data_IF_631432072890
#
_entry.id   IF_631432072890
#
_cell.length_a   1.000
_cell.length_b   1.000
_cell.length_c   1.000
_cell.angle_alpha   90.00
_cell.angle_beta   90.00
_cell.angle_gamma   90.00
#
_symmetry.space_group_name_H-M   'P 1'
#
loop_
_entity.id
_entity.type
_entity.pdbx_description
1 polymer ?
#
# COMPACT_ATOMS: atom_id res chain seq x y z
N UNK A 1 -14.59 24.39 19.75
CA UNK A 1 -15.21 23.25 19.69
C UNK A 1 -14.55 22.30 18.32
N UNK A 2 -13.00 22.89 18.39
CA UNK A 2 -12.54 22.56 17.11
C UNK A 2 -12.56 21.60 16.63
N UNK A 3 -13.27 20.95 15.60
CA UNK A 3 -13.25 19.29 14.87
C UNK A 3 -12.01 19.32 14.31
N UNK A 4 -11.18 18.35 14.67
CA UNK A 4 -9.85 17.41 14.06
C UNK A 4 -9.93 17.30 12.93
N UNK A 5 -9.73 18.83 12.25
CA UNK A 5 -9.83 18.79 10.40
C UNK A 5 -8.94 17.09 9.99
N UNK A 6 -8.77 16.20 9.24
CA UNK A 6 -7.97 15.14 9.08
C UNK A 6 -7.47 15.78 7.76
N UNK A 7 -8.16 16.91 6.99
CA UNK A 7 -7.56 17.39 6.40
C UNK A 7 -6.21 18.11 6.05
N UNK A 8 -5.75 18.50 7.65
CA UNK A 8 -4.59 19.28 7.79
C UNK A 8 -3.72 18.54 8.63
N UNK A 9 -3.88 16.88 8.71
CA UNK A 9 -2.59 16.31 9.78
C UNK A 9 -1.79 16.07 8.64
N UNK A 10 -2.13 16.05 7.14
CA UNK A 10 -0.72 15.85 5.71
C UNK A 10 -1.12 17.32 4.99
N UNK A 11 -0.31 18.33 5.28
CA UNK A 11 -0.61 19.32 4.34
C UNK A 11 -0.02 18.96 2.89
N UNK A 12 -1.55 19.11 1.73
CA UNK A 12 -1.37 18.20 0.72
C UNK A 12 -0.43 18.72 -0.40
N UNK A 13 -0.09 20.44 -0.09
CA UNK A 13 0.42 21.47 -0.99
C UNK A 13 1.80 21.92 -0.14
N UNK A 14 2.32 21.30 0.44
CA UNK A 14 3.43 20.98 1.22
C UNK A 14 4.52 21.17 0.43
N UNK A 15 6.08 22.49 -0.05
CA UNK A 15 7.28 22.49 -0.99
C UNK A 15 8.00 21.31 -0.19
N UNK A 16 7.85 20.57 -1.80
CA UNK A 16 8.90 20.11 -1.47
C UNK A 16 10.71 20.00 -1.89
N UNK A 17 11.78 20.45 -0.92
CA UNK A 17 13.18 21.00 -1.42
C UNK A 17 13.89 19.98 -1.90
N UNK A 18 14.29 21.00 -3.17
CA UNK A 18 15.54 19.97 -4.17
C UNK A 18 14.84 18.86 -5.02
N UNK A 19 15.52 18.73 -6.02
CA UNK A 19 14.91 18.18 -7.26
C UNK A 19 14.61 16.19 -7.03
N UNK A 20 13.51 15.63 -7.37
CA UNK A 20 13.37 14.30 -6.76
C UNK A 20 14.72 13.12 -7.13
N UNK A 21 14.83 12.61 -6.01
CA UNK A 21 16.15 11.77 -6.13
C UNK A 21 16.02 10.30 -6.79
N UNK A 22 17.09 9.84 -7.55
CA UNK A 22 17.46 8.52 -8.84
C UNK A 22 17.27 7.78 -7.74
N UNK A 23 16.86 7.00 -6.39
CA UNK A 23 16.99 5.67 -6.24
C UNK A 23 15.29 5.81 -5.45
N UNK A 24 14.34 4.51 -5.42
CA UNK A 24 13.20 4.33 -5.01
C UNK A 24 12.78 4.99 -3.30
N UNK A 25 13.78 4.39 -2.96
CA UNK A 25 13.23 4.85 -1.30
C UNK A 25 13.87 6.23 -1.13
N UNK A 26 14.94 6.76 -1.26
CA UNK A 26 14.99 8.62 -0.87
C UNK A 26 13.74 9.27 -1.88
N UNK A 27 13.09 8.80 -2.65
CA UNK A 27 12.30 9.23 -4.02
C UNK A 27 10.91 9.46 -2.75
N UNK A 28 10.58 8.24 -2.03
CA UNK A 28 9.52 8.20 -1.03
C UNK A 28 9.57 8.78 -0.17
N UNK A 29 10.83 9.10 0.41
CA UNK A 29 10.95 9.68 1.31
C UNK A 29 10.76 11.13 0.87
N UNK A 30 10.83 11.63 -0.12
CA UNK A 30 10.88 13.55 -0.80
C UNK A 30 9.41 13.50 -1.11
N UNK A 31 8.80 12.37 -1.65
CA UNK A 31 7.23 12.45 -1.89
C UNK A 31 6.84 12.64 -0.16
N UNK A 32 6.82 12.02 0.40
CA UNK A 32 6.05 12.15 1.52
C UNK A 32 6.63 12.52 2.90
N UNK A 33 7.53 13.78 2.65
CA UNK A 33 8.20 14.71 3.67
C UNK A 33 6.99 15.56 4.55
N UNK A 34 6.26 15.50 5.43
CA UNK A 34 6.01 15.99 6.32
C UNK A 34 4.36 15.30 6.62
N UNK A 35 4.67 13.99 5.43
CA UNK A 35 3.55 13.05 5.94
C UNK A 35 3.84 11.99 7.02
N UNK A 36 5.13 11.68 7.23
CA UNK A 36 5.51 10.53 7.66
C UNK A 36 5.11 10.45 9.13
N UNK A 37 4.87 11.34 10.52
CA UNK A 37 4.45 11.59 11.22
C UNK A 37 3.34 10.58 11.58
N UNK A 38 1.98 11.29 10.47
CA UNK A 38 1.10 10.66 10.32
C UNK A 38 0.72 9.21 9.90
N UNK A 39 1.65 8.75 8.70
CA UNK A 39 2.09 7.63 8.32
C UNK A 39 2.54 6.80 9.48
N UNK A 40 3.36 7.10 10.21
CA UNK A 40 3.80 6.47 11.68
C UNK A 40 2.81 6.15 12.27
N UNK A 41 2.30 7.47 12.48
CA UNK A 41 0.65 6.82 13.43
C UNK A 41 -0.08 5.84 12.90
N UNK A 42 -0.74 6.07 11.60
CA UNK A 42 -1.32 4.87 11.03
C UNK A 42 -0.71 3.25 10.68
N UNK A 43 0.71 3.13 10.55
CA UNK A 43 1.72 2.17 10.92
C UNK A 43 1.76 1.51 12.44
N UNK A 44 1.52 2.51 13.72
CA UNK A 44 1.07 1.91 14.40
C UNK A 44 -0.52 1.48 14.86
N UNK A 45 -1.43 2.00 14.53
CA UNK A 45 -2.48 1.55 14.21
C UNK A 45 -2.65 0.29 13.95
N UNK A 46 -2.20 -0.05 12.56
CA UNK A 46 -2.27 -1.40 11.66
C UNK A 46 -1.57 -2.34 12.83
N UNK A 47 -0.10 -1.65 12.92
CA UNK A 47 0.28 -2.69 13.88
C UNK A 47 -0.17 -3.49 15.12
N UNK A 48 -1.00 -2.38 16.23
CA UNK A 48 -2.30 -2.77 16.83
C UNK A 48 -3.17 -3.80 16.60
N UNK A 49 -3.65 -3.42 15.18
CA UNK A 49 -4.32 -4.51 14.47
C UNK A 49 -3.96 -6.42 14.67
N UNK A 50 -2.30 -6.20 13.94
CA UNK A 50 -1.61 -7.44 14.06
C UNK A 50 -1.46 -8.08 15.45
N UNK A 51 -0.94 -7.25 16.59
CA UNK A 51 -1.52 -7.80 17.90
C UNK A 51 -2.48 -8.56 18.61
N UNK A 52 -3.54 -7.96 18.03
CA UNK A 52 -5.07 -8.51 17.94
C UNK A 52 -5.01 -9.71 17.65
N UNK A 53 -4.05 -10.67 16.67
CA UNK A 53 -4.36 -11.89 16.55
C UNK A 53 -3.45 -12.67 16.96
N UNK A 54 -2.60 -12.26 17.75
CA UNK A 54 -1.65 -12.65 18.50
C UNK A 54 -2.09 -13.10 20.55
N UNK A 55 -3.06 -12.01 20.28
CA UNK A 55 -4.06 -11.75 21.53
C UNK A 55 -4.93 -12.80 21.51
N UNK A 56 -5.03 -13.17 19.98
CA UNK A 56 -6.62 -14.26 19.95
C UNK A 56 -5.97 -15.46 19.73
N UNK A 57 -4.82 -15.95 19.85
CA UNK A 57 -4.17 -17.08 20.22
C UNK A 57 -4.08 -17.31 21.74
N UNK A 58 -3.36 -16.23 22.09
CA UNK A 58 -3.18 -16.72 23.44
C UNK A 58 -4.78 -16.47 24.36
N UNK A 59 -5.56 -15.82 23.75
CA UNK A 59 -6.74 -15.82 24.82
C UNK A 59 -7.65 -17.43 24.83
N UNK A 60 -7.30 -18.17 23.60
CA UNK A 60 -8.27 -19.20 22.91
C UNK A 60 -7.39 -20.32 23.90
N UNK A 61 -5.47 -19.91 23.91
CA UNK A 61 -5.22 -20.76 24.51
C UNK A 61 -5.66 -21.26 26.22
N UNK A 62 -6.36 -19.73 26.76
CA UNK A 62 -6.40 -19.79 28.51
C UNK A 62 -7.83 -20.24 28.19
N UNK A 63 -8.48 -19.78 26.96
CA UNK A 63 -9.88 -20.69 26.97
C UNK A 63 -10.17 -22.06 27.14
N UNK A 64 -9.37 -22.73 26.55
CA UNK A 64 -9.00 -24.14 26.21
C UNK A 64 -8.29 -24.74 27.72
N UNK A 65 -7.72 -24.03 28.24
CA UNK A 65 -6.93 -24.91 29.96
C UNK A 65 -8.20 -24.64 30.31
N UNK A 66 -8.80 -22.96 30.68
CA UNK A 66 -10.10 -23.35 31.79
C UNK A 66 -10.71 -24.23 31.33
N UNK A 67 -11.23 -24.93 30.19
CA UNK A 67 -12.20 -26.01 29.66
C UNK A 67 -11.59 -26.97 30.01
N UNK A 68 -10.50 -27.38 30.38
CA UNK A 68 -9.96 -28.66 30.68
C UNK A 68 -9.71 -28.66 32.15
N UNK A 69 -9.37 -27.62 32.73
CA UNK A 69 -9.33 -27.17 34.40
C UNK A 69 -11.03 -27.88 34.81
N UNK A 70 -12.01 -27.18 34.50
CA UNK A 70 -13.33 -27.29 35.36
C UNK A 70 -14.24 -28.10 34.96
N UNK A 71 -14.58 -28.64 33.60
CA UNK A 71 -15.09 -29.93 32.84
C UNK A 71 -16.37 -29.43 33.08
N UNK A 72 -17.68 -29.63 33.73
CA UNK A 72 -18.74 -29.61 33.39
C UNK A 72 -19.37 -28.18 33.83
N UNK A 73 -18.58 -27.65 34.74
CA UNK A 73 -18.98 -26.66 35.92
C UNK A 73 -17.96 -25.66 34.86
N UNK A 74 -17.76 -25.17 33.74
CA UNK A 74 -17.01 -24.65 33.05
C UNK A 74 -17.62 -23.15 33.25
N UNK A 75 -18.72 -23.18 32.37
CA UNK A 75 -19.67 -21.96 32.20
C UNK A 75 -20.22 -21.59 33.46
N UNK A 76 -20.38 -22.26 34.96
CA UNK A 76 -20.66 -21.16 35.79
C UNK A 76 -19.45 -20.66 36.51
N UNK A 77 -18.37 -21.46 36.73
CA UNK A 77 -16.82 -20.82 37.06
C UNK A 77 -16.20 -19.81 36.22
N UNK A 78 -16.51 -19.45 35.04
CA UNK A 78 -15.70 -18.81 33.95
C UNK A 78 -16.41 -17.79 33.85
N UNK A 79 -17.25 -17.71 34.12
CA UNK A 79 -18.43 -16.57 33.30
C UNK A 79 -17.60 -15.09 33.48
N UNK A 80 -17.13 -14.70 33.94
CA UNK A 80 -15.96 -13.57 33.74
C UNK A 80 -15.09 -13.27 32.85
N UNK A 81 -14.34 -14.41 32.44
CA UNK A 81 -13.08 -14.68 31.80
C UNK A 81 -13.89 -15.23 30.30
N UNK A 82 -15.49 -16.15 30.41
CA UNK A 82 -16.31 -15.93 28.97
C UNK A 82 -16.21 -14.60 28.25
N UNK A 83 -17.17 -14.14 29.11
CA UNK A 83 -17.41 -12.07 29.05
C UNK A 83 -16.07 -11.51 28.32
N UNK A 84 -15.25 -11.38 28.88
CA UNK A 84 -14.07 -10.88 28.72
C UNK A 84 -13.70 -11.20 27.30
N UNK A 85 -13.44 -12.42 26.76
CA UNK A 85 -13.84 -13.12 25.41
C UNK A 85 -14.54 -12.52 24.56
N UNK A 86 -15.86 -12.72 25.03
CA UNK A 86 -17.23 -12.22 24.12
C UNK A 86 -16.74 -10.75 23.45
N UNK A 87 -16.26 -9.61 24.76
CA UNK A 87 -16.21 -8.34 24.51
C UNK A 87 -14.76 -7.84 23.77
N UNK A 88 -13.61 -9.06 23.78
CA UNK A 88 -12.21 -8.61 23.01
C UNK A 88 -12.96 -9.11 21.40
N UNK A 89 -13.96 -10.06 21.30
CA UNK A 89 -14.08 -10.59 20.07
C UNK A 89 -15.17 -9.87 19.62
N UNK A 90 -16.48 -9.34 19.78
CA UNK A 90 -16.98 -8.70 19.45
C UNK A 90 -17.05 -7.04 19.43
N UNK A 91 -16.45 -6.44 20.38
CA UNK A 91 -15.91 -5.50 20.37
C UNK A 91 -14.23 -4.42 19.89
N UNK A 92 -13.85 -5.31 21.22
CA UNK A 92 -12.55 -4.81 20.90
C UNK A 92 -11.43 -4.76 19.34
N UNK A 93 -11.61 -5.96 19.01
CA UNK A 93 -10.98 -6.62 17.74
C UNK A 93 -11.69 -5.79 16.72
N UNK A 94 -13.04 -5.48 16.22
CA UNK A 94 -13.54 -5.03 15.36
C UNK A 94 -13.47 -3.31 15.53
N UNK A 95 -13.19 -2.81 16.52
CA UNK A 95 -12.85 -1.40 17.24
C UNK A 95 -11.45 -1.16 16.65
N UNK A 96 -10.29 -2.48 16.94
CA UNK A 96 -9.31 -2.05 16.06
C UNK A 96 -8.90 -2.19 14.79
N UNK A 97 -9.56 -2.98 14.70
CA UNK A 97 -9.50 -3.12 12.39
C UNK A 97 -10.42 -2.42 11.88
N UNK A 98 -11.28 -1.36 12.82
CA UNK A 98 -12.06 -0.11 12.19
C UNK A 98 -11.17 0.72 12.55
N UNK A 99 -10.42 1.40 13.52
CA UNK A 99 -9.80 2.38 13.55
C UNK A 99 -8.55 2.19 12.66
N UNK A 100 -7.93 1.14 12.32
CA UNK A 100 -6.97 0.88 11.52
C UNK A 100 -7.33 0.95 10.00
N UNK A 101 -8.54 0.81 9.50
CA UNK A 101 -9.39 1.16 8.34
C UNK A 101 -9.32 2.38 7.91
N UNK A 102 -9.83 2.86 9.23
CA UNK A 102 -10.42 4.40 8.99
C UNK A 102 -8.82 5.38 8.70
N UNK A 103 -7.89 4.93 9.47
CA UNK A 103 -7.12 5.45 9.24
C UNK A 103 -5.97 5.23 7.98
N UNK A 104 -6.29 4.92 7.18
CA UNK A 104 -5.65 3.96 6.06
C UNK A 104 -6.76 5.20 4.88
N UNK A 105 -7.90 4.65 5.37
CA UNK A 105 -9.05 4.82 3.76
C UNK A 105 -9.66 6.57 4.21
N UNK A 106 -9.15 6.72 5.36
CA UNK A 106 -9.91 8.52 5.77
C UNK A 106 -8.95 9.33 5.87
N UNK A 107 -7.74 9.29 6.40
CA UNK A 107 -6.57 10.12 6.71
C UNK A 107 -5.60 9.76 5.42
N UNK A 108 -5.35 8.90 5.51
CA UNK A 108 -3.62 8.29 4.18
C UNK A 108 -4.04 8.68 2.99
N UNK A 109 -5.45 7.53 2.49
CA UNK A 109 -5.11 7.54 0.66
C UNK A 109 -6.10 8.95 0.16
N UNK A 110 -6.93 9.86 0.87
CA UNK A 110 -7.31 11.21 0.54
C UNK A 110 -5.81 12.17 0.46
N UNK A 111 -5.43 11.78 1.52
CA UNK A 111 -4.05 12.92 1.37
C UNK A 111 -2.47 13.31 0.74
N UNK A 112 -2.38 11.39 0.73
CA UNK A 112 -1.11 11.03 0.32
C UNK A 112 -1.45 11.29 -1.32
N UNK A 113 -2.10 10.89 -2.12
CA UNK A 113 -2.47 11.21 -3.94
C UNK A 113 -2.17 12.66 -3.91
N UNK A 114 -2.48 13.48 -3.59
CA UNK A 114 -2.48 14.61 -4.09
C UNK A 114 -0.94 15.95 -3.54
N UNK A 115 -0.95 14.92 -1.97
CA UNK A 115 0.58 15.31 -1.80
C UNK A 115 1.66 14.91 -3.07
N UNK A 116 1.91 13.51 -3.20
CA UNK A 116 2.77 12.99 -4.40
C UNK A 116 2.54 13.69 -5.89
N UNK A 117 0.89 13.90 -6.42
CA UNK A 117 0.35 14.84 -7.42
C UNK A 117 1.17 15.66 -7.41
N UNK A 118 0.97 16.97 -6.51
CA UNK A 118 1.26 18.09 -6.52
C UNK A 118 2.65 18.71 -6.51
N UNK A 119 3.43 18.07 -6.27
CA UNK A 119 5.12 17.52 -5.77
C UNK A 119 5.58 17.25 -7.12
N UNK A 120 5.07 16.06 -8.01
CA UNK A 120 5.18 15.98 -9.22
C UNK A 120 5.73 16.99 -10.52
N UNK A 121 3.49 17.41 -10.40
CA UNK A 121 3.22 18.64 -10.65
C UNK A 121 4.49 19.68 -10.74
N UNK A 122 4.35 20.12 -9.69
CA UNK A 122 5.56 20.91 -9.45
C UNK A 122 6.61 21.05 -10.13
N UNK A 123 7.38 19.33 -9.97
CA UNK A 123 8.91 19.15 -10.71
C UNK A 123 8.85 19.50 -12.00
N UNK A 124 8.03 18.84 -12.84
CA UNK A 124 7.13 18.80 -14.24
C UNK A 124 7.15 20.33 -14.81
N UNK A 125 6.40 21.30 -14.44
CA UNK A 125 6.23 22.77 -14.32
C UNK A 125 7.69 23.09 -14.41
N UNK A 126 8.21 22.74 -13.51
CA UNK A 126 10.04 23.01 -13.48
C UNK A 126 10.49 22.59 -14.62
N UNK A 127 10.45 22.42 -15.86
CA UNK A 127 11.13 21.81 -16.50
C UNK A 127 11.51 22.92 -17.83
N UNK A 128 12.61 22.81 -18.54
CA UNK A 128 13.10 23.19 -19.91
C UNK A 128 11.31 23.51 -21.07
N UNK A 129 11.44 24.11 -21.55
CA UNK A 129 10.46 24.11 -22.80
C UNK A 129 10.91 23.26 -23.46
N UNK A 130 11.91 22.79 -23.76
CA UNK A 130 12.10 21.80 -24.69
C UNK A 130 12.19 20.20 -24.40
N UNK A 131 11.84 20.31 -23.00
CA UNK A 131 11.42 19.05 -22.26
C UNK A 131 9.91 18.23 -23.14
N UNK A 132 8.92 19.49 -23.27
CA UNK A 132 7.80 19.29 -23.32
C UNK A 132 7.43 19.48 -24.98
N UNK A 133 8.31 19.86 -25.80
CA UNK A 133 8.53 19.47 -27.28
C UNK A 133 8.74 18.42 -27.29
N UNK A 134 9.38 17.70 -26.73
CA UNK A 134 9.88 16.69 -27.04
C UNK A 134 8.84 15.49 -26.53
N UNK A 135 7.59 15.37 -25.83
CA UNK A 135 7.05 14.59 -25.04
C UNK A 135 5.52 15.12 -25.31
N UNK A 136 4.74 14.37 -25.53
CA UNK A 136 3.03 14.64 -25.45
C UNK A 136 2.58 14.89 -24.13
N UNK A 137 2.18 16.17 -23.84
CA UNK A 137 1.49 16.08 -22.83
C UNK A 137 0.21 15.21 -22.11
N UNK A 138 -0.22 14.69 -22.66
CA UNK A 138 -1.19 13.62 -22.35
C UNK A 138 -0.45 12.38 -22.18
N UNK A 139 1.39 12.19 -22.43
CA UNK A 139 2.17 10.64 -22.14
C UNK A 139 2.74 11.31 -20.08
N UNK A 140 3.31 12.69 -20.28
CA UNK A 140 3.39 13.03 -18.98
C UNK A 140 2.69 13.03 -17.85
N UNK A 141 1.54 13.77 -18.27
CA UNK A 141 -0.47 13.52 -17.16
C UNK A 141 0.13 12.08 -16.96
N UNK A 142 -0.32 11.26 -17.99
CA UNK A 142 -0.10 9.93 -17.36
C UNK A 142 0.52 9.08 -16.75
N UNK A 143 2.14 9.35 -16.98
CA UNK A 143 2.74 9.39 -16.16
C UNK A 143 3.16 9.56 -14.52
N UNK A 144 2.79 10.85 -14.71
CA UNK A 144 2.64 11.66 -12.97
C UNK A 144 1.75 10.96 -12.69
N UNK A 145 0.59 10.70 -13.06
CA UNK A 145 -0.77 10.28 -12.64
C UNK A 145 -0.41 8.41 -12.02
N UNK A 146 -0.19 7.81 -12.94
CA UNK A 146 0.54 6.32 -12.58
C UNK A 146 1.85 6.35 -11.84
N UNK A 147 2.38 7.28 -11.52
CA UNK A 147 3.46 7.29 -10.42
C UNK A 147 2.89 7.53 -8.67
N UNK A 148 1.83 8.93 -9.18
CA UNK A 148 1.23 9.36 -8.02
C UNK A 148 0.63 8.05 -6.98
N UNK A 149 -0.22 7.08 -7.89
CA UNK A 149 -1.19 6.39 -7.40
C UNK A 149 0.05 4.94 -7.30
N UNK A 150 0.81 4.58 -7.57
CA UNK A 150 1.70 3.21 -7.19
C UNK A 150 2.90 3.90 -6.39
N UNK A 151 2.98 5.75 -5.75
CA UNK A 151 3.09 5.89 -4.69
C UNK A 151 2.66 5.74 -2.92
N UNK A 152 0.95 6.52 -3.84
CA UNK A 152 0.45 6.19 -2.74
C UNK A 152 -0.21 4.46 -2.10
N UNK A 153 -0.36 3.72 -3.31
CA UNK A 153 -0.46 2.41 -3.15
C UNK A 153 0.54 1.43 -1.83
N UNK A 154 1.77 1.89 -2.74
CA UNK A 154 3.01 1.20 -1.76
C UNK A 154 3.29 1.75 -0.12
N UNK A 155 2.56 3.21 -0.34
CA UNK A 155 2.55 3.76 1.29
C UNK A 155 0.92 2.71 1.94
N UNK A 156 -0.44 2.62 1.51
CA UNK A 156 -1.03 1.94 2.13
C UNK A 156 -1.15 1.36 2.34
N UNK A 157 -0.07 0.23 1.55
CA UNK A 157 0.12 -1.08 1.42
C UNK A 157 1.79 -1.65 2.35
N UNK A 158 2.04 -0.57 2.42
CA UNK A 158 3.47 -0.68 3.68
C UNK A 158 2.65 -0.37 5.04
N UNK A 159 2.05 0.05 5.64
CA UNK A 159 0.63 0.54 6.47
C UNK A 159 -0.07 -0.64 7.05
N UNK A 160 -0.69 -1.27 5.84
CA UNK A 160 -2.15 -2.14 5.96
C UNK A 160 -1.76 -3.87 6.16
N UNK A 161 -0.33 -3.82 5.31
CA UNK A 161 0.19 -5.36 5.05
C UNK A 161 1.41 -5.67 5.65
N UNK A 162 2.10 -4.86 5.53
CA UNK A 162 3.02 -4.83 5.91
C UNK A 162 3.15 -4.58 7.75
N UNK A 163 3.12 -3.14 8.25
CA UNK A 163 3.12 -3.26 9.32
C UNK A 163 2.15 -4.24 10.00
N UNK A 164 1.16 -4.64 10.03
CA UNK A 164 0.04 -5.38 10.10
C UNK A 164 0.78 -7.39 10.53
N UNK A 165 1.33 -7.64 9.01
CA UNK A 165 2.14 -8.58 9.06
C UNK A 165 3.41 -9.12 9.54
N UNK A 166 4.00 -7.71 9.83
CA UNK A 166 5.09 -8.06 10.65
C UNK A 166 5.16 -8.00 12.40
N UNK A 167 3.61 -7.09 12.93
CA UNK A 167 3.31 -7.17 13.98
C UNK A 167 3.24 -8.62 14.62
N UNK A 168 2.27 -9.01 13.32
CA UNK A 168 1.28 -10.41 13.46
C UNK A 168 2.79 -11.54 13.85
N UNK A 169 3.68 -11.24 12.99
CA UNK A 169 4.26 -12.31 12.73
C UNK A 169 5.64 -12.44 13.99
N UNK A 170 5.43 -11.13 14.24
CA UNK A 170 6.95 -11.15 15.23
C UNK A 170 6.25 -11.46 16.60
N UNK A 171 4.84 -10.84 16.73
CA UNK A 171 4.29 -11.85 18.00
C UNK A 171 3.68 -12.98 18.38
N UNK A 172 3.56 -13.75 17.00
CA UNK A 172 3.29 -14.91 17.11
C UNK A 172 4.62 -15.78 17.17
N UNK A 173 5.93 -15.20 16.99
CA UNK A 173 6.93 -15.90 16.69
C UNK A 173 7.62 -15.64 18.38
N UNK A 174 7.51 -14.55 18.93
CA UNK A 174 8.09 -14.34 20.37
C UNK A 174 6.62 -15.36 21.79
N UNK A 175 5.56 -15.43 20.71
CA UNK A 175 4.46 -16.54 21.49
C UNK A 175 4.62 -18.01 21.55
N UNK A 176 5.25 -18.01 20.08
CA UNK A 176 5.48 -19.39 19.93
C UNK A 176 6.59 -19.73 20.56
N UNK A 177 8.02 -18.90 20.63
CA UNK A 177 9.30 -18.75 21.42
C UNK A 177 9.01 -19.25 22.91
N UNK A 178 7.74 -18.61 23.74
CA UNK A 178 7.59 -18.13 24.80
C UNK A 178 7.03 -19.94 25.56
N UNK A 179 6.01 -20.27 24.29
CA UNK A 179 5.63 -21.50 24.78
C UNK A 179 6.07 -23.08 24.35
N UNK A 180 7.15 -23.01 23.18
CA UNK A 180 8.17 -24.24 22.91
C UNK A 180 9.03 -23.49 21.80
N UNK A 181 10.27 -23.43 22.24
CA UNK A 181 11.39 -22.56 21.09
C UNK A 181 11.59 -23.44 19.95
N UNK A 182 10.65 -24.72 19.78
CA UNK A 182 11.35 -25.75 18.65
C UNK A 182 9.80 -25.43 17.98
N UNK A 183 9.20 -25.14 18.50
CA UNK A 183 7.79 -24.46 17.36
C UNK A 183 8.43 -23.38 16.72
N UNK A 184 8.90 -22.66 17.58
CA UNK A 184 9.52 -21.15 16.95
C UNK A 184 10.75 -21.60 15.68
N UNK A 185 11.11 -22.39 16.03
CA UNK A 185 12.38 -22.84 15.43
C UNK A 185 12.23 -23.57 13.68
N UNK A 186 10.83 -23.69 13.99
CA UNK A 186 9.72 -24.47 12.67
C UNK A 186 9.66 -23.31 12.25
N UNK A 187 8.78 -22.40 12.46
CA UNK A 187 8.40 -21.20 12.09
C UNK A 187 9.60 -20.27 11.21
N UNK A 188 10.32 -20.11 11.96
CA UNK A 188 11.92 -19.36 11.55
C UNK A 188 11.97 -19.83 9.98
N UNK A 189 12.27 -21.48 10.21
CA UNK A 189 12.61 -22.33 9.22
C UNK A 189 11.83 -22.14 7.61
N UNK A 190 10.33 -22.38 7.95
CA UNK A 190 9.60 -21.57 7.27
C UNK A 190 9.20 -20.25 6.42
N UNK A 191 10.01 -19.04 7.51
CA UNK A 191 9.95 -17.57 6.75
C UNK A 191 11.43 -17.85 6.34
N UNK A 192 12.30 -18.30 7.01
CA UNK A 192 13.58 -18.16 5.16
C UNK A 192 12.84 -18.86 4.33
N UNK A 193 12.55 -20.09 4.50
CA UNK A 193 11.62 -20.25 2.71
C UNK A 193 11.05 -19.31 2.04
N UNK A 194 10.35 -18.91 2.83
CA UNK A 194 9.36 -17.44 2.21
C UNK A 194 9.77 -16.36 2.01
N UNK A 195 10.99 -16.01 2.54
CA UNK A 195 11.84 -14.92 2.17
C UNK A 195 12.64 -15.20 1.07
N UNK A 196 13.11 -16.32 0.96
CA UNK A 196 14.04 -17.43 -0.50
C UNK A 196 13.24 -17.10 -1.39
N UNK A 197 11.62 -17.31 -1.37
CA UNK A 197 10.66 -17.53 -2.80
C UNK A 197 10.82 -15.83 -2.84
N UNK A 198 10.43 -14.76 -2.34
CA UNK A 198 10.22 -13.27 -2.38
C UNK A 198 11.65 -12.76 -3.25
N UNK A 199 12.71 -13.02 -2.85
CA UNK A 199 13.96 -12.74 -3.03
C UNK A 199 14.14 -13.30 -5.26
N UNK A 200 13.75 -14.62 -4.94
CA UNK A 200 13.69 -15.20 -6.38
C UNK A 200 12.30 -14.40 -7.32
N UNK A 201 11.36 -14.43 -6.60
CA UNK A 201 10.24 -13.93 -7.44
C UNK A 201 10.14 -12.95 -7.98
N UNK A 202 10.66 -11.61 -6.75
CA UNK A 202 10.49 -10.38 -7.11
C UNK A 202 11.24 -9.52 -8.13
N UNK A 203 12.69 -10.23 -8.54
CA UNK A 203 13.23 -9.81 -9.64
C UNK A 203 12.32 -10.02 -10.83
N UNK A 204 11.99 -11.43 -11.41
CA UNK A 204 11.20 -11.69 -12.26
C UNK A 204 10.13 -10.67 -12.50
N UNK A 205 8.75 -10.80 -11.66
CA UNK A 205 8.12 -9.62 -11.37
C UNK A 205 8.39 -8.53 -11.94
N UNK A 206 9.73 -7.44 -11.84
CA UNK A 206 9.53 -6.16 -11.87
C UNK A 206 9.97 -6.28 -13.07
N UNK A 207 11.02 -7.25 -13.48
CA UNK A 207 11.15 -7.20 -14.75
C UNK A 207 10.38 -6.83 -15.83
N UNK A 208 9.38 -7.58 -15.95
CA UNK A 208 8.02 -8.12 -16.55
C UNK A 208 7.02 -6.91 -16.60
N UNK A 209 6.53 -6.16 -15.27
CA UNK A 209 5.90 -5.06 -14.87
C UNK A 209 6.10 -3.59 -15.59
N UNK A 210 7.71 -3.82 -15.84
CA UNK A 210 8.50 -2.49 -16.79
C UNK A 210 8.05 -2.34 -17.93
N UNK A 211 8.42 -3.76 -18.55
CA UNK A 211 8.25 -3.78 -19.68
C UNK A 211 6.58 -3.53 -20.55
N UNK A 212 5.51 -4.36 -19.35
CA UNK A 212 3.89 -3.93 -19.55
C UNK A 212 3.63 -2.47 -19.52
N UNK A 213 4.37 -1.94 -18.09
CA UNK A 213 3.83 -0.11 -18.24
C UNK A 213 4.47 0.14 -19.33
N UNK A 214 6.12 0.46 -20.00
CA UNK A 214 6.34 0.89 -21.52
C UNK A 214 5.42 0.74 -22.27
N UNK A 215 5.33 -0.70 -22.64
CA UNK A 215 4.26 -0.70 -23.74
C UNK A 215 2.79 -0.02 -23.41
N UNK A 216 2.05 -0.09 -22.60
CA UNK A 216 1.15 0.59 -22.34
C UNK A 216 1.10 1.79 -22.23
N UNK A 217 2.15 2.65 -21.90
CA UNK A 217 2.29 4.18 -22.06
C UNK A 217 3.03 3.97 -23.53
N UNK A 218 3.24 3.77 -24.41
CA UNK A 218 2.81 3.85 -25.97
C UNK A 218 1.78 3.73 -26.49
N UNK A 219 0.78 3.03 -26.11
CA UNK A 219 -0.03 2.84 -27.08
C UNK A 219 -1.27 4.37 -26.28
N UNK A 220 -1.32 4.26 -25.24
CA UNK A 220 -2.10 5.59 -24.58
C UNK A 220 -1.69 7.02 -24.96
N UNK A 221 -0.14 6.99 -25.35
CA UNK A 221 0.58 8.22 -26.01
C UNK A 221 0.20 8.36 -27.31
N UNK A 222 -0.20 7.12 -27.97
CA UNK A 222 -0.65 7.15 -29.55
C UNK A 222 -1.84 7.43 -29.63
N UNK A 223 -2.84 6.94 -28.75
CA UNK A 223 -3.72 7.05 -28.86
C UNK A 223 -4.20 8.79 -28.39
N UNK A 224 -4.21 9.54 -27.38
CA UNK A 224 -3.91 10.81 -27.10
C UNK A 224 -3.20 11.44 -28.30
N UNK A 225 -2.85 11.00 -28.97
CA UNK A 225 -1.96 11.85 -30.25
C UNK A 225 -2.97 11.77 -31.40
N UNK A 226 -3.16 10.89 -32.04
CA UNK A 226 -4.28 10.63 -32.73
C UNK A 226 -5.58 11.55 -32.49
N UNK A 227 -6.18 11.32 -30.96
CA UNK A 227 -6.95 12.33 -30.59
C UNK A 227 -6.74 13.92 -30.81
N UNK A 228 -5.45 14.11 -30.56
CA UNK A 228 -5.16 15.54 -30.19
C UNK A 228 -5.39 16.19 -31.89
N UNK A 229 -4.71 15.21 -32.81
CA UNK A 229 -4.50 15.60 -34.10
C UNK A 229 -5.35 14.95 -34.95
N UNK A 230 -6.47 14.77 -34.93
CA UNK A 230 -8.02 13.76 -35.22
C UNK A 230 -8.21 15.05 -36.65
N UNK A 231 -8.20 15.91 -36.96
CA UNK A 231 -8.05 17.20 -38.00
C UNK A 231 -7.15 16.90 -39.03
N UNK A 232 -6.14 16.79 -38.22
CA UNK A 232 -5.15 15.78 -39.43
C UNK A 232 -4.73 14.87 -40.20
N UNK A 233 -4.84 13.64 -39.16
CA UNK A 233 -5.47 12.26 -39.75
C UNK A 233 -6.48 12.57 -40.35
N UNK A 234 -8.11 13.48 -40.28
CA UNK A 234 -9.16 13.10 -41.21
C UNK A 234 -8.70 13.69 -42.26
N UNK A 235 -8.48 15.00 -42.50
CA UNK A 235 -7.87 15.50 -43.72
C UNK A 235 -6.91 15.38 -44.40
N UNK A 236 -5.99 14.07 -44.26
CA UNK A 236 -4.86 13.19 -44.74
C UNK A 236 -4.94 11.67 -44.78
N UNK A 237 -5.29 11.09 -43.71
CA UNK A 237 -5.33 9.68 -43.79
C UNK A 237 -6.75 9.57 -44.86
N UNK A 238 -6.22 9.44 -45.89
CA UNK A 238 -7.37 8.73 -47.35
C UNK A 238 -7.32 7.35 -46.62
N UNK A 239 -8.16 6.64 -46.22
CA UNK A 239 -8.72 5.41 -46.50
C UNK A 239 -7.65 4.30 -47.09
N UNK A 240 -6.69 4.27 -46.84
CA UNK A 240 -5.59 3.04 -48.03
C UNK A 240 -4.43 2.63 -47.36
N UNK A 241 -3.80 3.36 -46.36
CA UNK A 241 -2.24 2.85 -45.65
C UNK A 241 -2.68 2.46 -44.27
N UNK A 242 -3.84 2.72 -43.39
CA UNK A 242 -4.14 1.50 -42.00
C UNK A 242 -4.63 0.54 -42.01
N UNK A 243 -4.91 0.18 -43.24
CA UNK A 243 -5.31 -1.38 -43.52
C UNK A 243 -4.07 -2.75 -43.26
N UNK A 244 -2.88 -1.88 -43.74
CA UNK A 244 -1.72 -2.92 -44.28
C UNK A 244 -0.71 -2.86 -42.93
N UNK A 245 -0.51 -1.54 -42.28
CA UNK A 245 0.27 -1.12 -40.61
C UNK A 245 -0.61 -2.68 -39.46
N UNK A 246 -2.22 -2.53 -39.44
CA UNK A 246 -2.75 -3.24 -38.66
C UNK A 246 -2.70 -4.79 -39.55
N UNK A 247 -2.53 -5.35 -40.45
CA UNK A 247 -2.25 -7.06 -40.21
C UNK A 247 -0.78 -7.20 -40.18
N UNK A 248 0.41 -6.09 -40.59
CA UNK A 248 1.61 -6.64 -39.96
C UNK A 248 1.80 -6.71 -38.36
N UNK A 249 1.24 -6.16 -37.79
CA UNK A 249 1.31 -6.32 -36.01
C UNK A 249 0.19 -7.55 -35.14
N UNK A 250 -0.22 -7.52 -36.01
CA UNK A 250 -1.02 -9.39 -35.86
C UNK A 250 -0.18 -10.60 -36.12
#
# INVERSE_FOLDING_TARGET
>A
MSLIQPERLIAPFSLAEGPPPRRLGPFLRWCLSGALGVLALGALVSAAAGLTEVMTALLLGHVIDAALASGPTFFADNGPMLLGFLAFFLVLRPLVFAASSAATAIVVQPNVLPLVLSRLNRHTLGQAVGFFDNDFAGRIAQKQMQTARAATDVVVESINVVAFALASLIGSAALLGAIDWRIGAVLGVWLVGYFALIRVFLPLIRARSTERAGARAMVTGQVVDTITNIRTVKLFAHAAQEDRATRDAL
#
